data_IF_028436937982
#
_entry.id   IF_028436937982
#
_cell.length_a   1.000
_cell.length_b   1.000
_cell.length_c   1.000
_cell.angle_alpha   90.00
_cell.angle_beta   90.00
_cell.angle_gamma   90.00
#
_symmetry.space_group_name_H-M   'P 1'
#
loop_
_entity.id
_entity.type
_entity.pdbx_description
1 polymer ?
#
# COMPACT_ATOMS: atom_id res chain seq x y z
N UNK A 1 0.68 -31.48 -15.34
CA UNK A 1 0.30 -30.72 -16.17
C UNK A 1 1.56 -29.63 -16.39
N UNK A 2 2.03 -29.09 -17.76
CA UNK A 2 3.10 -28.45 -17.68
C UNK A 2 2.51 -26.83 -18.37
N UNK A 3 3.81 -25.93 -18.24
CA UNK A 3 3.35 -24.37 -18.26
C UNK A 3 3.07 -24.08 -19.78
N UNK A 4 1.89 -23.53 -20.22
CA UNK A 4 1.02 -23.27 -21.66
C UNK A 4 0.11 -24.42 -21.90
N UNK A 5 0.08 -25.47 -20.80
CA UNK A 5 -0.34 -26.38 -21.22
C UNK A 5 -2.69 -26.33 -20.92
N UNK A 6 -3.44 -26.70 -21.99
CA UNK A 6 -4.75 -26.11 -21.93
C UNK A 6 -5.38 -27.62 -21.84
N UNK A 7 -6.59 -27.88 -20.67
CA UNK A 7 -7.26 -29.33 -20.18
C UNK A 7 -8.43 -28.90 -19.82
N UNK A 8 -9.29 -29.61 -20.34
CA UNK A 8 -10.86 -29.54 -19.63
C UNK A 8 -11.15 -30.18 -18.90
N UNK A 9 -11.46 -29.70 -17.59
CA UNK A 9 -12.04 -30.61 -16.22
C UNK A 9 -12.95 -30.50 -16.09
N UNK A 10 -13.80 -31.76 -16.06
CA UNK A 10 -15.49 -32.13 -15.72
C UNK A 10 -15.40 -32.39 -14.05
N UNK A 11 -16.20 -31.77 -13.19
CA UNK A 11 -15.49 -31.72 -12.14
C UNK A 11 -17.20 -31.84 -11.46
N UNK A 12 -17.98 -33.06 -10.86
CA UNK A 12 -18.88 -33.81 -10.52
C UNK A 12 -19.63 -32.27 -9.48
N UNK A 13 -20.64 -32.63 -9.10
CA UNK A 13 -21.35 -31.28 -8.57
C UNK A 13 -20.89 -31.19 -7.21
N UNK A 14 -20.31 -32.62 -6.33
CA UNK A 14 -20.26 -32.83 -4.66
C UNK A 14 -18.66 -32.07 -4.53
N UNK A 15 -17.63 -32.38 -5.73
CA UNK A 15 -16.37 -31.15 -5.53
C UNK A 15 -16.56 -30.27 -6.02
N UNK A 16 -17.82 -29.47 -6.71
CA UNK A 16 -17.81 -28.00 -7.00
C UNK A 16 -18.85 -27.17 -5.84
N UNK A 17 -19.98 -26.98 -6.85
CA UNK A 17 -20.98 -26.08 -6.20
C UNK A 17 -22.14 -27.03 -4.76
N UNK A 18 -22.08 -28.13 -5.27
CA UNK A 18 -22.94 -29.04 -4.57
C UNK A 18 -24.64 -28.74 -5.15
N UNK A 19 -25.30 -29.14 -4.00
CA UNK A 19 -26.61 -29.03 -3.51
C UNK A 19 -27.39 -27.81 -3.81
N UNK A 20 -26.61 -26.64 -3.20
CA UNK A 20 -26.52 -25.11 -2.87
C UNK A 20 -26.66 -24.37 -4.81
N UNK A 21 -25.92 -24.98 -5.11
CA UNK A 21 -25.19 -24.20 -6.60
C UNK A 21 -25.14 -23.17 -6.43
N UNK A 22 -24.61 -22.27 -7.39
CA UNK A 22 -24.41 -20.88 -6.75
C UNK A 22 -25.26 -19.73 -7.94
N UNK A 23 -26.47 -19.46 -7.65
CA UNK A 23 -27.35 -19.00 -8.23
C UNK A 23 -26.89 -17.55 -8.46
N UNK A 24 -27.91 -16.77 -9.38
CA UNK A 24 -28.47 -17.40 -10.92
C UNK A 24 -27.82 -18.14 -11.99
N UNK A 25 -26.36 -18.19 -11.09
CA UNK A 25 -25.60 -18.97 -12.82
C UNK A 25 -25.15 -20.13 -13.05
N UNK A 26 -25.23 -21.19 -11.69
CA UNK A 26 -24.87 -22.28 -11.25
C UNK A 26 -25.95 -23.03 -10.75
N UNK A 27 -26.58 -23.78 -11.29
CA UNK A 27 -27.95 -24.91 -10.58
C UNK A 27 -27.57 -25.51 -9.54
N UNK A 28 -28.29 -25.96 -8.98
CA UNK A 28 -28.22 -26.96 -7.80
C UNK A 28 -27.88 -28.30 -8.57
N UNK A 29 -26.54 -29.02 -8.01
CA UNK A 29 -26.25 -30.80 -7.98
C UNK A 29 -25.99 -30.44 -9.75
N UNK A 30 -25.40 -29.69 -10.45
CA UNK A 30 -24.82 -29.26 -11.80
C UNK A 30 -23.02 -30.07 -11.69
N UNK A 31 -22.92 -30.67 -12.58
CA UNK A 31 -21.30 -31.01 -13.03
C UNK A 31 -21.18 -29.58 -14.00
N UNK A 32 -19.92 -28.94 -13.60
CA UNK A 32 -19.34 -28.21 -14.26
C UNK A 32 -18.06 -28.43 -14.92
N UNK A 33 -17.56 -27.95 -16.34
CA UNK A 33 -16.92 -27.81 -17.03
C UNK A 33 -16.24 -26.70 -17.51
N UNK A 34 -14.82 -26.81 -16.92
CA UNK A 34 -13.55 -25.39 -17.65
C UNK A 34 -12.98 -25.92 -18.13
N UNK A 35 -12.74 -25.01 -18.83
CA UNK A 35 -11.34 -24.72 -19.67
C UNK A 35 -10.08 -24.42 -19.21
N UNK A 36 -8.90 -25.37 -18.71
CA UNK A 36 -7.96 -24.70 -18.30
C UNK A 36 -6.81 -24.47 -18.78
N UNK A 37 -6.32 -23.45 -18.69
CA UNK A 37 -4.79 -23.13 -18.74
C UNK A 37 -3.78 -22.84 -17.89
N UNK A 38 -2.72 -23.71 -18.15
CA UNK A 38 -1.70 -23.33 -17.26
C UNK A 38 -0.60 -21.93 -17.46
N UNK A 39 -0.78 -21.19 -16.83
CA UNK A 39 0.01 -19.87 -17.15
C UNK A 39 1.28 -19.63 -17.12
N UNK A 40 1.37 -20.34 -15.45
CA UNK A 40 2.82 -20.57 -14.63
C UNK A 40 2.51 -21.41 -13.71
N UNK A 41 4.13 -21.72 -12.97
CA UNK A 41 4.21 -22.20 -12.14
C UNK A 41 5.70 -21.80 -11.15
N UNK A 42 5.14 -21.40 -10.58
CA UNK A 42 5.85 -20.92 -9.09
C UNK A 42 6.04 -21.34 -7.96
N UNK A 43 7.10 -21.60 -7.89
CA UNK A 43 7.44 -22.09 -5.97
C UNK A 43 7.21 -21.12 -5.16
N UNK A 44 6.03 -21.11 -4.18
CA UNK A 44 5.88 -20.23 -3.08
C UNK A 44 6.67 -20.39 -2.07
N UNK A 45 7.38 -19.10 -2.34
CA UNK A 45 8.20 -18.23 -1.66
C UNK A 45 7.54 -17.74 -0.06
N UNK A 46 7.93 -17.70 0.62
CA UNK A 46 7.24 -17.58 1.98
C UNK A 46 7.75 -15.62 2.07
N UNK A 47 8.88 -15.25 2.38
CA UNK A 47 9.61 -13.95 1.68
C UNK A 47 8.93 -13.25 1.01
N UNK A 48 8.40 -13.79 -0.66
CA UNK A 48 7.54 -13.12 -1.79
C UNK A 48 6.32 -12.59 -1.23
N UNK A 49 5.73 -13.59 -0.23
CA UNK A 49 4.13 -13.59 0.37
C UNK A 49 4.46 -12.41 1.49
N UNK A 50 5.50 -12.15 2.11
CA UNK A 50 5.78 -11.09 3.40
C UNK A 50 6.04 -9.62 2.20
N UNK A 51 7.20 -9.85 1.77
CA UNK A 51 7.51 -8.52 0.47
C UNK A 51 6.07 -7.71 -0.13
N UNK A 52 5.39 -8.78 -0.45
CA UNK A 52 4.34 -8.16 -1.25
C UNK A 52 3.19 -7.70 -0.04
N UNK A 53 2.92 -8.07 0.75
CA UNK A 53 2.04 -7.69 1.96
C UNK A 53 2.69 -6.49 2.66
N UNK A 54 4.31 -6.58 2.84
CA UNK A 54 4.49 -4.92 3.67
C UNK A 54 4.97 -4.10 2.89
N UNK A 55 5.74 -4.46 1.99
CA UNK A 55 6.34 -3.39 1.07
C UNK A 55 5.08 -2.13 0.81
N UNK A 56 4.16 -2.57 0.14
CA UNK A 56 2.67 -1.64 -0.08
C UNK A 56 2.70 -0.25 1.04
N UNK A 57 2.31 -1.05 2.35
CA UNK A 57 2.05 -1.02 3.61
C UNK A 57 3.02 0.60 4.44
N UNK A 58 4.31 -0.06 3.81
CA UNK A 58 5.61 0.60 4.24
C UNK A 58 5.73 1.81 3.23
N UNK A 59 4.81 1.60 1.98
CA UNK A 59 4.80 2.63 0.98
C UNK A 59 3.54 3.77 1.47
N UNK A 60 2.67 3.45 1.88
CA UNK A 60 1.81 3.92 2.51
C UNK A 60 2.40 4.96 3.93
N UNK A 61 3.00 4.75 4.49
CA UNK A 61 3.31 4.90 5.64
C UNK A 61 4.38 5.97 5.57
N UNK A 62 5.17 6.03 4.45
CA UNK A 62 6.47 6.51 4.39
C UNK A 62 6.33 8.03 3.51
N UNK A 63 5.46 8.17 2.34
CA UNK A 63 4.46 8.93 1.95
C UNK A 63 4.30 10.04 2.82
N UNK A 64 3.48 9.94 3.50
CA UNK A 64 2.89 11.23 4.22
C UNK A 64 3.76 11.72 5.77
N UNK A 65 4.31 10.45 6.16
CA UNK A 65 5.71 10.89 6.90
C UNK A 65 6.75 11.66 6.81
N UNK A 66 6.90 11.62 5.33
CA UNK A 66 8.16 12.37 4.52
C UNK A 66 6.95 13.85 4.09
N UNK A 67 5.93 13.92 3.64
CA UNK A 67 5.45 14.78 3.54
C UNK A 67 4.76 16.16 5.17
N UNK A 68 4.53 14.67 5.66
CA UNK A 68 4.67 16.06 7.47
C UNK A 68 6.17 16.48 7.56
N UNK A 69 6.95 15.93 7.45
CA UNK A 69 8.62 15.87 8.36
C UNK A 69 8.62 17.56 7.18
N UNK A 70 8.40 17.95 5.88
CA UNK A 70 8.50 18.60 5.12
C UNK A 70 7.84 19.90 5.27
N UNK A 71 6.38 19.63 5.24
CA UNK A 71 5.02 20.34 6.06
C UNK A 71 5.85 21.12 7.37
N UNK A 72 6.84 19.96 8.71
CA UNK A 72 7.18 20.80 9.72
C UNK A 72 8.14 21.57 9.51
N UNK A 73 9.18 21.40 8.92
CA UNK A 73 10.09 21.80 8.49
C UNK A 73 9.89 23.66 7.95
N UNK A 74 8.73 23.89 6.97
CA UNK A 74 8.53 25.03 6.45
C UNK A 74 7.87 25.06 7.71
N UNK A 75 6.82 25.07 8.10
CA UNK A 75 6.40 25.48 9.58
C UNK A 75 7.37 26.05 10.44
N UNK A 76 8.28 25.49 11.07
CA UNK A 76 9.10 25.73 12.25
C UNK A 76 10.25 26.71 11.42
N UNK A 77 10.63 26.85 10.12
CA UNK A 77 11.05 27.71 9.23
C UNK A 77 10.50 29.29 9.35
N UNK A 78 9.18 29.12 9.08
CA UNK A 78 8.23 30.21 8.90
C UNK A 78 7.97 30.81 10.22
N UNK A 79 7.88 29.90 11.30
CA UNK A 79 7.83 30.39 12.80
C UNK A 79 9.05 30.78 13.60
N UNK A 80 10.09 31.18 12.73
CA UNK A 80 11.26 31.75 13.22
C UNK A 80 10.78 33.10 13.40
N UNK A 81 10.63 33.71 14.70
CA UNK A 81 10.08 35.57 15.00
C UNK A 81 11.34 36.35 14.58
N UNK A 82 11.24 37.46 13.59
CA UNK A 82 12.12 38.34 13.13
C UNK A 82 12.26 39.42 14.65
N UNK A 83 11.88 38.79 15.95
CA UNK A 83 11.54 39.33 16.81
C UNK A 83 13.49 39.17 17.89
N UNK A 84 14.36 38.57 17.00
CA UNK A 84 15.67 38.15 17.23
C UNK A 84 16.35 39.18 16.97
N UNK A 85 16.51 39.82 15.23
CA UNK A 85 16.94 40.52 14.68
C UNK A 85 16.30 42.20 15.07
N UNK A 86 14.85 42.13 15.69
CA UNK A 86 14.74 43.21 16.22
C UNK A 86 15.61 43.67 17.78
N UNK A 87 14.96 42.52 18.95
CA UNK A 87 15.72 42.95 19.69
C UNK A 87 16.83 43.09 19.75
N UNK A 88 18.25 42.50 19.00
CA UNK A 88 19.88 42.59 19.07
C UNK A 88 19.51 43.98 18.63
N UNK A 89 18.84 44.61 17.37
CA UNK A 89 18.94 45.77 17.13
C UNK A 89 18.97 47.21 17.98
N UNK A 90 17.87 46.80 18.84
CA UNK A 90 17.35 47.41 19.67
C UNK A 90 17.90 47.40 20.96
N UNK A 91 18.71 46.68 20.89
CA UNK A 91 19.86 46.33 22.17
C UNK A 91 21.08 47.00 22.10
N UNK A 92 21.41 47.27 20.62
CA UNK A 92 22.57 47.55 20.41
C UNK A 92 22.13 49.21 20.24
N UNK A 93 21.10 49.68 20.26
CA UNK A 93 20.70 51.08 19.99
C UNK A 93 20.40 51.87 21.22
N UNK A 94 20.64 50.72 21.97
CA UNK A 94 19.80 51.26 23.68
C UNK A 94 21.76 51.33 24.34
N UNK A 95 22.35 50.74 23.73
CA UNK A 95 23.85 50.57 24.46
C UNK A 95 24.22 51.87 24.17
N UNK A 96 24.08 51.96 22.62
CA UNK A 96 24.59 53.09 22.40
C UNK A 96 24.65 54.79 22.40
N UNK A 97 22.99 54.90 23.25
CA UNK A 97 22.67 55.62 23.87
C UNK A 97 23.02 56.77 25.29
N UNK A 98 23.63 55.12 25.92
CA UNK A 98 24.05 55.42 27.61
C UNK A 98 25.43 55.60 27.84
N UNK A 99 26.07 55.54 26.02
CA UNK A 99 27.64 56.47 26.75
C UNK A 99 27.53 57.92 26.10
#
# INVERSE_FOLDING_TARGET
MCVGEKRRAVIPSHLAYGKRGFPPSIPADAVVQYDVELIALIRANYWHKLVKGVLPLVGMAMVPALLGLIGYHLYRKASQPKVSKKKLKEEKRNKSKKK
#
